data_IF_875161611270
#
_entry.id   IF_875161611270
#
_cell.length_a   1.000
_cell.length_b   1.000
_cell.length_c   1.000
_cell.angle_alpha   90.00
_cell.angle_beta   90.00
_cell.angle_gamma   90.00
#
_symmetry.space_group_name_H-M   'P 1'
#
loop_
_entity.id
_entity.type
_entity.pdbx_description
1 polymer ?
#
# COMPACT_ATOMS: atom_id res chain seq x y z
N UNK A 1 8.49 7.72 -6.56
CA UNK A 1 9.68 8.54 -6.80
C UNK A 1 10.07 9.29 -5.68
N UNK A 2 9.32 10.42 -4.83
CA UNK A 2 9.81 11.34 -3.92
C UNK A 2 10.68 10.77 -2.94
N UNK A 3 9.78 9.54 -2.29
CA UNK A 3 10.37 8.49 -1.53
C UNK A 3 12.02 7.90 -1.52
N UNK A 4 12.09 7.82 -2.88
CA UNK A 4 13.66 7.10 -3.41
C UNK A 4 14.60 8.58 -3.22
N UNK A 5 14.08 9.51 -3.85
CA UNK A 5 14.73 10.98 -3.84
C UNK A 5 15.32 11.46 -2.47
N UNK A 6 14.35 11.68 -1.28
CA UNK A 6 14.29 11.62 0.11
C UNK A 6 15.54 10.67 0.45
N UNK A 7 15.24 9.30 0.42
CA UNK A 7 16.68 8.46 0.95
C UNK A 7 17.53 8.79 0.21
N UNK A 8 17.95 8.59 -1.06
CA UNK A 8 19.05 9.24 -1.67
C UNK A 8 19.62 10.33 -0.88
N UNK A 9 19.08 11.58 -0.87
CA UNK A 9 19.10 13.16 -0.19
C UNK A 9 19.81 12.75 1.37
N UNK A 10 18.94 11.87 2.20
CA UNK A 10 19.63 11.46 3.77
C UNK A 10 21.07 10.38 3.39
N UNK A 11 20.95 9.16 2.39
CA UNK A 11 22.02 8.37 2.56
C UNK A 11 23.52 9.24 2.04
N UNK A 12 23.26 10.56 1.22
CA UNK A 12 24.59 11.17 0.57
C UNK A 12 24.98 11.87 1.96
N UNK A 13 23.77 12.37 2.54
CA UNK A 13 23.97 13.17 3.97
C UNK A 13 24.61 12.77 4.64
N UNK A 14 24.45 11.29 4.70
CA UNK A 14 25.13 10.59 5.92
C UNK A 14 26.56 10.36 5.47
N UNK A 15 26.67 9.70 4.49
CA UNK A 15 28.27 9.57 3.44
C UNK A 15 28.95 10.92 3.80
N UNK A 16 28.42 11.96 3.24
CA UNK A 16 29.09 13.09 3.38
C UNK A 16 29.49 13.81 4.91
N UNK A 17 28.88 13.42 5.89
CA UNK A 17 29.30 13.17 7.50
C UNK A 17 30.35 12.42 7.70
N UNK A 18 30.23 10.98 7.19
CA UNK A 18 31.34 10.28 7.49
C UNK A 18 32.49 10.35 7.17
N UNK A 19 32.43 11.03 5.89
CA UNK A 19 33.70 11.62 5.26
C UNK A 19 34.46 12.74 5.62
N UNK A 20 33.18 13.70 6.12
CA UNK A 20 33.85 15.16 7.17
C UNK A 20 34.55 14.79 8.10
N UNK A 21 34.09 13.61 8.94
CA UNK A 21 34.30 13.10 10.20
C UNK A 21 35.91 12.33 10.43
N UNK A 22 35.83 11.43 9.56
CA UNK A 22 36.98 10.66 8.80
C UNK A 22 38.25 11.49 7.98
N UNK A 23 37.86 12.50 7.34
CA UNK A 23 38.77 13.25 6.21
C UNK A 23 40.15 13.02 6.79
N UNK A 24 40.89 13.44 8.19
CA UNK A 24 41.79 13.25 8.59
C UNK A 24 42.61 12.13 8.67
N UNK A 25 41.56 11.00 8.96
CA UNK A 25 42.17 9.83 9.57
C UNK A 25 43.18 8.87 8.25
N UNK A 26 44.02 8.19 7.96
CA UNK A 26 45.23 7.38 7.35
C UNK A 26 44.28 6.79 6.95
N UNK A 27 43.11 6.02 7.74
CA UNK A 27 42.19 4.66 6.76
C UNK A 27 40.97 5.64 5.97
N UNK A 28 41.22 7.27 5.63
CA UNK A 28 40.19 7.43 4.82
C UNK A 28 39.92 7.03 3.57
N UNK A 29 40.71 6.22 2.95
CA UNK A 29 40.86 5.47 1.37
C UNK A 29 40.39 4.59 1.42
N UNK A 30 40.14 4.11 2.41
CA UNK A 30 39.30 2.39 2.25
C UNK A 30 38.21 2.90 2.79
N UNK A 31 38.08 3.62 3.57
CA UNK A 31 36.55 4.29 3.96
C UNK A 31 35.89 4.66 2.81
N UNK A 32 36.46 5.71 1.75
CA UNK A 32 35.66 6.00 0.44
C UNK A 32 35.38 4.89 -0.23
N UNK A 33 36.58 3.83 -0.15
CA UNK A 33 36.10 2.64 -1.17
C UNK A 33 35.70 1.78 -0.45
N UNK A 34 34.99 1.44 0.73
CA UNK A 34 33.98 0.93 1.46
C UNK A 34 32.60 1.78 1.07
N UNK A 35 32.28 2.82 1.07
CA UNK A 35 31.16 3.07 1.04
C UNK A 35 30.74 3.31 -0.28
N UNK A 36 31.81 3.69 -1.36
CA UNK A 36 31.55 3.38 -2.86
C UNK A 36 30.57 2.37 -3.19
N UNK A 37 31.55 1.28 -2.33
CA UNK A 37 30.39 -0.19 -2.79
C UNK A 37 29.60 -0.44 -2.32
N UNK A 38 29.27 -0.17 -0.97
CA UNK A 38 28.43 -0.16 -0.03
C UNK A 38 27.44 0.64 0.05
N UNK A 39 27.20 1.38 -0.61
CA UNK A 39 26.43 2.75 -0.85
C UNK A 39 25.28 2.08 -2.13
N UNK A 40 25.34 1.68 -3.03
CA UNK A 40 24.96 1.20 -3.66
C UNK A 40 24.51 -0.08 -3.95
N UNK A 41 24.80 -0.91 -2.84
CA UNK A 41 24.44 -2.30 -2.93
C UNK A 41 23.31 -1.95 -1.74
N UNK A 42 23.40 -1.25 -0.51
CA UNK A 42 22.24 -0.70 0.33
C UNK A 42 20.98 -0.13 -0.85
N UNK A 43 21.40 0.85 -0.99
CA UNK A 43 20.40 1.54 -1.98
C UNK A 43 19.50 0.51 -2.53
N UNK A 44 20.07 -0.40 -3.67
CA UNK A 44 19.20 -1.61 -4.10
C UNK A 44 18.60 -2.16 -3.56
N UNK A 45 19.20 -3.20 -2.26
CA UNK A 45 18.85 -3.76 -1.48
C UNK A 45 17.66 -3.23 -0.80
N UNK A 46 17.54 -2.08 -0.21
CA UNK A 46 16.08 -1.35 0.36
C UNK A 46 15.09 -0.58 -0.56
N UNK A 47 15.93 -0.22 -1.99
CA UNK A 47 14.45 -0.10 -3.14
C UNK A 47 13.75 -1.40 -3.18
N UNK A 48 14.62 -2.64 -3.54
CA UNK A 48 13.96 -4.37 -3.85
C UNK A 48 13.38 -4.08 -2.52
N UNK A 49 13.54 -4.36 -1.22
CA UNK A 49 12.75 -4.42 -0.01
C UNK A 49 11.44 -3.45 -0.22
N UNK A 50 11.41 -2.21 -0.59
CA UNK A 50 10.52 -1.18 -0.55
C UNK A 50 9.67 -1.77 -1.82
N UNK A 51 9.87 -2.14 -2.57
CA UNK A 51 8.98 -2.72 -4.06
C UNK A 51 8.41 -4.22 -3.19
N UNK A 52 9.27 -4.85 -3.00
CA UNK A 52 8.79 -6.10 -2.26
C UNK A 52 7.24 -6.23 -1.34
N UNK A 53 7.50 -5.18 -0.34
CA UNK A 53 6.48 -5.15 0.49
C UNK A 53 5.29 -3.89 -0.20
N UNK A 54 5.65 -3.20 -1.01
CA UNK A 54 4.38 -2.65 -1.51
C UNK A 54 3.60 -3.83 -2.53
N UNK A 55 3.76 -5.06 -2.88
CA UNK A 55 3.03 -6.00 -3.94
C UNK A 55 2.77 -6.96 -3.10
N UNK A 56 3.53 -7.52 -2.24
CA UNK A 56 3.01 -8.02 -1.02
C UNK A 56 1.83 -8.38 -0.58
N UNK A 57 0.80 -8.77 -0.55
CA UNK A 57 -0.05 -8.59 0.49
C UNK A 57 -0.08 -9.51 1.71
N UNK A 58 -0.51 -8.74 2.83
CA UNK A 58 -0.33 -9.85 3.80
C UNK A 58 -1.30 -10.05 4.57
N UNK A 59 -2.26 -10.95 5.14
CA UNK A 59 -3.18 -11.07 6.01
C UNK A 59 -3.03 -10.92 7.62
N UNK A 60 -3.31 -10.47 8.11
CA UNK A 60 -3.26 -9.72 9.58
C UNK A 60 -4.86 -10.34 10.24
N UNK A 61 -4.48 -11.23 11.67
CA UNK A 61 -5.64 -11.56 12.03
C UNK A 61 -5.62 -10.84 13.30
N UNK A 62 -6.35 -10.34 13.77
CA UNK A 62 -7.04 -9.48 15.31
C UNK A 62 -8.01 -10.26 15.68
N UNK A 63 -8.05 -10.92 16.97
CA UNK A 63 -9.23 -11.57 17.98
C UNK A 63 -9.58 -10.17 18.84
N UNK A 64 -10.78 -10.06 18.83
CA UNK A 64 -12.04 -8.86 19.62
C UNK A 64 -12.51 -9.52 20.05
N UNK A 65 -12.78 -10.08 21.66
CA UNK A 65 -13.17 -10.52 22.56
C UNK A 65 -14.49 -9.28 23.21
N UNK A 66 -15.79 -9.75 22.86
CA UNK A 66 -16.63 -9.04 23.54
C UNK A 66 -17.76 -9.35 24.45
N UNK A 67 -17.97 -8.68 25.82
CA UNK A 67 -18.33 -9.23 27.08
C UNK A 67 -20.03 -9.02 26.51
N UNK A 68 -20.51 -9.49 25.38
CA UNK A 68 -21.83 -9.90 24.97
C UNK A 68 -22.63 -11.14 24.19
N UNK A 69 -23.59 -11.50 24.52
CA UNK A 69 -23.75 -13.00 23.75
C UNK A 69 -24.17 -12.78 22.34
N UNK A 70 -22.98 -12.16 21.89
CA UNK A 70 -23.05 -12.07 20.02
C UNK A 70 -22.58 -13.96 18.86
N UNK A 71 -23.07 -14.05 17.91
CA UNK A 71 -22.19 -14.86 17.57
C UNK A 71 -20.91 -14.55 16.85
N UNK A 72 -20.04 -15.53 16.73
CA UNK A 72 -18.72 -14.92 16.24
C UNK A 72 -18.71 -14.20 14.77
N UNK A 73 -18.57 -13.38 14.00
CA UNK A 73 -18.27 -12.67 13.36
C UNK A 73 -16.62 -12.45 12.71
N UNK A 74 -16.51 -12.39 11.21
CA UNK A 74 -15.16 -12.75 11.34
C UNK A 74 -15.05 -11.45 9.97
N UNK A 75 -14.67 -10.19 10.15
CA UNK A 75 -14.66 -8.91 9.37
C UNK A 75 -13.46 -8.68 8.60
N UNK A 76 -13.51 -8.45 7.38
CA UNK A 76 -12.79 -8.08 6.41
C UNK A 76 -12.41 -6.56 6.31
N UNK A 77 -11.11 -6.73 6.28
CA UNK A 77 -11.36 -5.32 6.20
C UNK A 77 -10.03 -4.97 5.24
N UNK A 78 -10.22 -3.90 4.31
CA UNK A 78 -8.91 -3.45 3.78
C UNK A 78 -9.18 -1.93 3.29
N UNK A 79 -8.31 -1.15 3.35
CA UNK A 79 -8.30 0.36 3.14
C UNK A 79 -7.07 1.17 2.32
N UNK A 80 -7.23 2.38 1.72
CA UNK A 80 -5.92 2.32 0.87
C UNK A 80 -5.82 1.83 -0.37
N UNK A 81 -6.87 1.69 -0.97
CA UNK A 81 -6.33 0.78 -2.28
C UNK A 81 -6.09 1.50 -3.35
N UNK A 82 -6.28 2.86 -3.24
CA UNK A 82 -5.80 3.64 -4.27
C UNK A 82 -5.90 2.99 -5.71
N UNK A 83 -7.10 2.89 -6.16
CA UNK A 83 -7.04 2.19 -7.34
C UNK A 83 -7.03 2.71 -8.70
N UNK A 84 -6.30 2.77 -9.62
CA UNK A 84 -5.22 3.42 -10.13
C UNK A 84 -4.36 2.51 -11.02
N UNK A 85 -3.38 2.83 -11.86
CA UNK A 85 -2.40 2.31 -12.62
C UNK A 85 -1.46 1.29 -12.16
N UNK A 86 -1.29 1.57 -10.73
CA UNK A 86 -0.20 0.37 -9.82
C UNK A 86 -0.91 -0.50 -9.32
N UNK A 87 -2.41 -0.45 -8.24
CA UNK A 87 -3.28 -1.08 -8.29
C UNK A 87 -4.28 -1.29 -8.63
N UNK A 88 -4.69 -2.46 -9.33
CA UNK A 88 -5.35 -2.40 -10.90
C UNK A 88 -6.53 -4.12 -10.23
N UNK A 89 -6.95 -4.40 -11.44
CA UNK A 89 -7.87 -4.95 -11.41
C UNK A 89 -7.06 -6.35 -10.86
N UNK A 90 -6.22 -7.02 -11.01
CA UNK A 90 -5.42 -7.81 -10.55
C UNK A 90 -5.39 -8.21 -9.09
N UNK A 91 -4.89 -7.26 -8.34
CA UNK A 91 -4.93 -6.94 -7.16
C UNK A 91 -6.36 -6.80 -6.35
N UNK A 92 -7.28 -6.10 -6.95
CA UNK A 92 -8.83 -6.84 -6.64
C UNK A 92 -9.25 -7.88 -6.18
N UNK A 93 -8.77 -8.84 -7.53
CA UNK A 93 -9.26 -9.93 -7.96
C UNK A 93 -8.64 -10.94 -6.92
N UNK A 94 -7.02 -10.62 -6.69
CA UNK A 94 -6.51 -11.45 -5.24
C UNK A 94 -7.33 -11.31 -4.17
N UNK A 95 -7.68 -9.96 -3.75
CA UNK A 95 -8.07 -9.13 -2.87
C UNK A 95 -9.72 -10.11 -2.26
N UNK A 96 -10.03 -10.29 -3.54
CA UNK A 96 -11.58 -10.83 -3.41
C UNK A 96 -11.51 -12.15 -3.26
N UNK A 97 -10.17 -13.06 -4.12
CA UNK A 97 -9.77 -14.17 -2.75
C UNK A 97 -9.22 -14.83 -1.86
N UNK A 98 -8.40 -13.88 -1.09
CA UNK A 98 -8.08 -13.71 -0.03
C UNK A 98 -9.91 -13.62 0.95
N UNK A 99 -10.07 -12.64 0.48
CA UNK A 99 -11.43 -12.39 1.52
C UNK A 99 -12.60 -13.84 1.53
N UNK A 100 -12.63 -14.62 0.56
CA UNK A 100 -13.54 -15.40 0.22
C UNK A 100 -12.55 -16.60 1.14
N UNK A 101 -11.27 -16.83 0.85
CA UNK A 101 -10.29 -17.51 1.28
C UNK A 101 -10.79 -17.84 3.04
N UNK A 102 -10.58 -16.47 3.34
CA UNK A 102 -10.78 -16.09 5.08
C UNK A 102 -12.15 -16.76 5.43
N UNK A 103 -13.56 -16.62 4.70
CA UNK A 103 -14.60 -16.79 5.04
C UNK A 103 -15.27 -15.26 5.27
N UNK A 104 -15.09 -14.30 4.98
CA UNK A 104 -15.54 -13.07 5.97
C UNK A 104 -16.66 -13.42 5.53
N UNK A 105 -17.39 -12.97 7.06
CA UNK A 105 -19.21 -12.84 7.30
C UNK A 105 -19.41 -11.15 6.43
N UNK A 106 -18.69 -10.03 6.81
CA UNK A 106 -18.56 -8.56 6.18
C UNK A 106 -17.36 -8.42 5.57
N UNK A 107 -17.60 -7.52 4.64
CA UNK A 107 -16.15 -6.66 3.78
C UNK A 107 -16.59 -4.93 4.28
N UNK A 108 -15.69 -4.79 4.60
CA UNK A 108 -15.12 -2.75 5.33
C UNK A 108 -14.03 -2.18 4.59
N UNK A 109 -14.64 -1.40 3.91
CA UNK A 109 -13.41 -0.08 2.15
C UNK A 109 -13.09 0.79 3.55
N UNK A 110 -12.95 1.26 4.32
CA UNK A 110 -12.69 2.39 4.93
C UNK A 110 -11.57 3.69 4.37
N UNK A 111 -12.28 3.55 3.16
CA UNK A 111 -11.74 5.02 2.70
C UNK A 111 -10.32 4.84 1.60
N UNK A 112 -10.23 5.73 0.60
CA UNK A 112 -9.01 6.15 -0.12
C UNK A 112 -8.96 4.79 -0.92
N UNK A 113 -10.54 4.78 -1.99
CA UNK A 113 -10.42 3.78 -2.42
C UNK A 113 -10.41 3.68 -3.93
N UNK A 114 -9.98 5.34 -4.47
CA UNK A 114 -9.76 5.79 -5.84
C UNK A 114 -8.35 6.61 -6.10
N UNK A 115 -7.64 6.82 -6.67
CA UNK A 115 -6.60 7.33 -6.42
C UNK A 115 -7.28 8.76 -7.31
N UNK A 116 -7.67 9.80 -6.20
CA UNK A 116 -8.08 10.99 -6.38
C UNK A 116 -9.21 10.76 -7.97
N UNK A 117 -9.33 10.53 -8.78
CA UNK A 117 -10.24 10.40 -9.54
C UNK A 117 -10.88 9.00 -10.25
N UNK A 118 -11.59 9.08 -10.84
CA UNK A 118 -12.63 7.95 -11.55
C UNK A 118 -11.33 7.12 -12.58
N UNK A 119 -10.71 8.29 -13.19
CA UNK A 119 -9.90 8.12 -15.26
C UNK A 119 -9.41 6.73 -14.91
N UNK A 120 -8.50 6.34 -13.58
CA UNK A 120 -8.14 5.08 -13.94
C UNK A 120 -8.47 3.76 -14.14
N UNK A 121 -9.54 3.81 -13.06
CA UNK A 121 -10.38 2.95 -12.71
C UNK A 121 -11.33 2.56 -13.59
N UNK A 122 -12.06 3.79 -14.80
CA UNK A 122 -13.06 3.31 -15.79
C UNK A 122 -12.01 3.21 -16.96
N UNK A 123 -10.75 3.53 -17.01
CA UNK A 123 -9.80 3.43 -18.34
C UNK A 123 -9.31 1.41 -17.96
N UNK A 124 -9.38 0.99 -17.01
CA UNK A 124 -8.63 -0.50 -16.78
C UNK A 124 -9.95 -1.06 -16.60
N UNK A 125 -11.09 -0.70 -16.78
CA UNK A 125 -12.23 -1.77 -16.19
C UNK A 125 -12.92 -2.15 -14.87
N UNK A 126 -11.96 -1.66 -14.32
CA UNK A 126 -11.92 -1.75 -12.37
C UNK A 126 -13.41 -2.64 -11.87
N UNK A 127 -14.38 -2.01 -12.22
CA UNK A 127 -15.90 -2.39 -11.72
C UNK A 127 -15.96 -3.72 -11.81
N UNK A 128 -15.77 -4.64 -12.75
CA UNK A 128 -16.01 -5.89 -12.63
C UNK A 128 -15.14 -7.20 -11.70
N UNK A 129 -13.68 -6.17 -11.50
CA UNK A 129 -12.74 -6.93 -10.57
C UNK A 129 -13.78 -6.37 -9.07
N UNK A 130 -13.95 -5.22 -9.02
CA UNK A 130 -14.40 -4.61 -7.52
C UNK A 130 -15.63 -5.52 -7.30
N UNK A 131 -16.43 -5.62 -8.04
CA UNK A 131 -17.99 -6.49 -7.47
C UNK A 131 -17.66 -7.67 -7.14
N UNK A 132 -16.72 -8.58 -7.00
CA UNK A 132 -15.71 -9.92 -6.79
C UNK A 132 -15.97 -9.50 -5.33
N UNK A 133 -15.78 -8.73 -4.85
CA UNK A 133 -15.48 -8.86 -3.22
C UNK A 133 -17.04 -8.59 -2.84
N UNK A 134 -17.55 -9.54 -2.05
CA UNK A 134 -18.42 -10.28 -1.65
C UNK A 134 -18.49 -11.28 -0.66
N UNK A 135 -19.67 -10.56 0.34
CA UNK A 135 -19.47 -11.72 2.02
C UNK A 135 -21.23 -11.32 2.31
N UNK A 136 -21.83 -12.24 3.10
CA UNK A 136 -23.19 -12.37 3.17
C UNK A 136 -23.31 -11.32 4.02
N UNK A 137 -23.00 -10.77 4.69
CA UNK A 137 -23.68 -9.55 5.61
C UNK A 137 -23.39 -8.18 4.49
N UNK A 138 -22.48 -8.71 3.46
CA UNK A 138 -22.39 -7.26 2.85
C UNK A 138 -21.28 -6.81 2.55
N UNK A 139 -20.86 -5.77 1.83
CA UNK A 139 -19.83 -4.68 1.35
C UNK A 139 -19.88 -3.30 1.95
N UNK A 140 -19.00 -2.84 2.78
CA UNK A 140 -19.66 -1.38 3.45
C UNK A 140 -18.32 -0.40 2.62
N UNK A 141 -18.61 0.54 2.31
CA UNK A 141 -17.43 1.44 2.01
C UNK A 141 -18.34 3.27 2.39
N UNK A 142 -16.58 3.36 3.20
CA UNK A 142 -16.69 4.87 3.43
C UNK A 142 -15.90 5.93 2.23
N UNK A 143 -16.32 7.18 1.74
CA UNK A 143 -15.33 7.81 1.29
C UNK A 143 -13.95 8.58 2.09
N UNK A 144 -12.83 9.02 1.61
CA UNK A 144 -11.75 9.50 2.44
C UNK A 144 -11.36 10.93 2.05
N UNK A 145 -9.72 11.37 2.16
CA UNK A 145 -9.45 12.48 1.25
C UNK A 145 -9.41 12.42 0.11
N UNK A 146 -8.54 11.17 -0.44
CA UNK A 146 -8.60 10.88 -1.83
C UNK A 146 -9.76 10.55 -2.44
N UNK A 147 -10.79 9.97 -2.04
CA UNK A 147 -11.63 10.14 -2.62
C UNK A 147 -12.95 10.97 -2.91
N UNK A 148 -12.30 12.55 -1.78
CA UNK A 148 -12.73 13.75 -2.01
C UNK A 148 -12.77 14.86 -2.73
N UNK A 149 -11.33 14.66 -3.49
CA UNK A 149 -9.94 15.64 -4.00
C UNK A 149 -10.67 16.11 -5.13
N UNK A 150 -11.58 15.83 -5.68
CA UNK A 150 -11.31 16.01 -7.01
C UNK A 150 -13.32 15.83 -7.80
N UNK A 151 -13.23 14.36 -7.37
CA UNK A 151 -14.62 13.70 -8.28
C UNK A 151 -15.61 13.00 -7.81
N UNK A 152 -15.53 13.33 -6.15
CA UNK A 152 -16.35 12.65 -5.04
C UNK A 152 -17.68 11.68 -5.73
N UNK A 153 -18.68 12.53 -6.50
CA UNK A 153 -19.88 12.35 -6.85
C UNK A 153 -19.68 11.01 -7.84
N UNK A 154 -18.68 11.10 -8.72
CA UNK A 154 -18.35 10.13 -9.72
C UNK A 154 -18.01 8.62 -9.05
N UNK A 155 -16.63 9.22 -8.25
CA UNK A 155 -16.07 7.88 -7.31
C UNK A 155 -17.47 7.19 -6.43
N UNK A 156 -18.29 8.24 -5.51
CA UNK A 156 -19.45 7.27 -5.23
C UNK A 156 -20.59 6.37 -5.90
N UNK A 157 -20.67 7.12 -7.08
CA UNK A 157 -21.42 6.26 -8.08
C UNK A 157 -20.71 4.93 -8.44
N UNK A 158 -19.77 5.19 -9.13
CA UNK A 158 -18.76 3.77 -9.34
C UNK A 158 -18.59 2.85 -8.56
N UNK A 159 -18.30 3.17 -7.19
CA UNK A 159 -18.15 2.07 -6.25
C UNK A 159 -19.77 1.72 -5.52
N UNK A 160 -20.76 2.29 -5.93
CA UNK A 160 -21.66 2.05 -5.61
C UNK A 160 -22.47 0.80 -7.09
N UNK A 161 -21.92 0.84 -8.31
CA UNK A 161 -22.39 0.23 -9.11
C UNK A 161 -21.86 -1.05 -9.33
N UNK A 162 -20.64 -1.21 -8.22
CA UNK A 162 -19.67 -2.50 -8.10
C UNK A 162 -20.38 -3.77 -6.75
#
# INVERSE_FOLDING_TARGET
MLALLLFSAFASIAVGCIHFLFRKSKSITQIDRTLRIAYPILFIGITALSVYNAYVTRVIHYEITLDKPIKPLRIGMASDLHLGKLFGGKELDKLADIMQQEKVDIILLPGDIMDDNVNAYLAEKMQPHLAKLKAPMGVYATLSNHDLFGDQDRIDREIRKA
#
